data_IF_917435018440
#
_entry.id   IF_917435018440
#
_cell.length_a   1.000
_cell.length_b   1.000
_cell.length_c   1.000
_cell.angle_alpha   90.00
_cell.angle_beta   90.00
_cell.angle_gamma   90.00
#
_symmetry.space_group_name_H-M   'P 1'
#
loop_
_entity.id
_entity.type
_entity.pdbx_description
1 polymer ?
#
# COMPACT_ATOMS: atom_id res chain seq x y z
N UNK A 1 -4.98 -31.82 -15.14
CA UNK A 1 -3.93 -30.65 -15.85
C UNK A 1 -3.17 -29.56 -14.96
N UNK A 2 -1.70 -30.31 -14.60
CA UNK A 2 -0.88 -29.85 -13.44
C UNK A 2 -0.90 -28.40 -13.16
N UNK A 3 -1.43 -28.02 -12.07
CA UNK A 3 -0.73 -27.08 -11.03
C UNK A 3 0.43 -26.70 -10.73
N UNK A 4 1.40 -26.07 -11.66
CA UNK A 4 2.67 -25.31 -11.54
C UNK A 4 1.85 -24.14 -11.01
N UNK A 5 1.49 -23.67 -10.29
CA UNK A 5 1.89 -22.18 -9.62
C UNK A 5 2.48 -22.19 -9.23
N UNK A 6 3.65 -21.59 -9.57
CA UNK A 6 5.23 -21.35 -8.72
C UNK A 6 5.05 -20.54 -7.74
N UNK A 7 6.44 -20.56 -6.92
CA UNK A 7 6.26 -19.82 -5.59
C UNK A 7 5.76 -18.41 -5.94
N UNK A 8 6.13 -17.55 -7.55
CA UNK A 8 5.57 -16.39 -7.99
C UNK A 8 3.92 -16.22 -7.58
N UNK A 9 3.73 -17.75 -8.26
CA UNK A 9 1.56 -17.43 -8.64
C UNK A 9 1.29 -17.02 -7.19
N UNK A 10 1.62 -18.05 -5.66
CA UNK A 10 1.48 -18.18 -4.74
C UNK A 10 1.66 -16.89 -3.87
N UNK A 11 2.50 -16.05 -4.10
CA UNK A 11 2.43 -14.72 -4.15
C UNK A 11 1.10 -13.62 -4.97
N UNK A 12 0.92 -13.83 -5.87
CA UNK A 12 0.06 -13.04 -6.40
C UNK A 12 -1.39 -13.61 -5.93
N UNK A 13 -1.88 -14.55 -5.58
CA UNK A 13 -2.49 -14.89 -4.73
C UNK A 13 -2.91 -14.56 -2.95
N UNK A 14 -1.63 -14.43 -2.50
CA UNK A 14 -1.46 -14.15 -1.33
C UNK A 14 -1.85 -12.54 -1.08
N UNK A 15 -1.21 -11.91 -2.14
CA UNK A 15 -1.09 -10.29 -2.26
C UNK A 15 -2.50 -10.09 -2.73
N UNK A 16 -3.35 -10.70 -3.09
CA UNK A 16 -4.64 -10.17 -3.25
C UNK A 16 -5.89 -10.49 -2.26
N UNK A 17 -5.48 -11.70 -1.67
CA UNK A 17 -5.78 -12.19 -0.47
C UNK A 17 -5.71 -11.26 0.85
N UNK A 18 -4.47 -10.19 1.06
CA UNK A 18 -4.08 -9.38 1.95
C UNK A 18 -4.70 -8.28 1.58
N UNK A 19 -5.57 -8.03 0.27
CA UNK A 19 -5.43 -6.13 -0.03
C UNK A 19 -7.12 -6.71 0.79
N UNK A 20 -7.60 -7.48 0.11
CA UNK A 20 -9.19 -7.84 0.66
C UNK A 20 -9.45 -8.03 2.22
N UNK A 21 -8.17 -8.61 2.57
CA UNK A 21 -8.53 -7.74 4.41
C UNK A 21 -8.05 -6.72 5.07
N UNK A 22 -7.26 -6.11 4.23
CA UNK A 22 -7.27 -4.65 4.48
C UNK A 22 -8.04 -3.92 4.25
N UNK A 23 -8.90 -4.10 3.11
CA UNK A 23 -10.48 -3.38 2.64
C UNK A 23 -11.42 -3.60 3.77
N UNK A 24 -11.73 -5.25 4.36
CA UNK A 24 -12.33 -5.20 4.99
C UNK A 24 -12.38 -4.78 6.75
N UNK A 25 -10.73 -4.52 7.01
CA UNK A 25 -10.14 -3.91 7.71
C UNK A 25 -10.75 -2.38 8.40
N UNK A 26 -10.85 -1.85 6.56
CA UNK A 26 -11.35 -0.24 6.66
C UNK A 26 -12.80 -0.34 7.47
N UNK A 27 -13.17 0.97 8.23
CA UNK A 27 -14.46 1.52 8.47
C UNK A 27 -15.33 2.10 7.75
N UNK A 28 -16.57 1.64 7.54
CA UNK A 28 -16.81 2.23 6.62
C UNK A 28 -18.12 3.29 8.09
N UNK A 29 -17.78 4.92 7.89
CA UNK A 29 -18.32 5.96 8.54
C UNK A 29 -19.08 6.97 8.01
N UNK A 30 -18.87 6.83 7.02
CA UNK A 30 -19.53 7.93 6.15
C UNK A 30 -19.97 7.43 4.68
N UNK A 31 -21.02 7.83 4.01
CA UNK A 31 -21.09 7.98 2.62
C UNK A 31 -20.24 7.78 1.54
N UNK A 32 -18.89 9.01 1.41
CA UNK A 32 -18.02 8.79 0.73
C UNK A 32 -16.92 7.93 0.99
N UNK A 33 -16.62 7.70 2.54
CA UNK A 33 -15.99 6.19 2.47
C UNK A 33 -16.70 5.03 1.83
N UNK A 34 -18.12 5.02 1.71
CA UNK A 34 -18.68 4.21 1.20
C UNK A 34 -18.73 3.50 -0.52
N UNK A 35 -18.66 4.80 -1.14
CA UNK A 35 -17.80 4.87 -2.64
C UNK A 35 -16.63 4.78 -2.31
N UNK A 36 -15.65 4.91 -1.96
CA UNK A 36 -14.53 4.72 -2.09
C UNK A 36 -14.17 3.26 -1.69
N UNK A 37 -14.53 2.53 -0.83
CA UNK A 37 -14.71 1.04 -0.41
C UNK A 37 -15.30 0.56 -1.79
N UNK A 38 -16.51 0.51 -2.39
CA UNK A 38 -16.75 0.32 -3.51
C UNK A 38 -16.01 0.32 -4.85
N UNK A 39 -15.08 1.70 -5.18
CA UNK A 39 -14.39 1.70 -6.23
C UNK A 39 -13.45 0.78 -6.05
N UNK A 40 -12.59 0.73 -4.60
CA UNK A 40 -11.48 -0.43 -4.33
C UNK A 40 -11.92 -2.25 -4.35
N UNK A 41 -13.04 -2.09 -4.08
CA UNK A 41 -13.81 -3.84 -4.36
C UNK A 41 -13.80 -3.42 -5.62
N UNK A 42 -14.37 -2.82 -6.57
CA UNK A 42 -14.19 -3.10 -7.95
C UNK A 42 -12.87 -3.07 -8.58
N UNK A 43 -12.28 -2.34 -8.57
CA UNK A 43 -10.62 -2.93 -8.85
C UNK A 43 -10.37 -4.29 -8.16
N UNK A 44 -10.24 -4.51 -7.28
CA UNK A 44 -9.93 -5.59 -6.78
C UNK A 44 -10.74 -6.89 -7.60
N UNK A 45 -11.89 -6.28 -8.02
CA UNK A 45 -12.63 -7.84 -8.81
C UNK A 45 -11.66 -7.88 -10.52
N UNK A 46 -11.39 -6.86 -10.83
CA UNK A 46 -10.63 -6.75 -12.08
C UNK A 46 -9.65 -7.20 -11.96
N UNK A 47 -8.44 -7.01 -10.69
CA UNK A 47 -7.38 -7.76 -10.53
C UNK A 47 -7.79 -9.18 -10.51
N UNK A 48 -8.51 -9.99 -9.65
CA UNK A 48 -8.83 -10.98 -9.23
C UNK A 48 -8.72 -11.76 -10.73
N UNK A 49 -10.23 -11.25 -11.76
CA UNK A 49 -10.41 -11.84 -13.41
C UNK A 49 -9.14 -11.68 -13.80
N UNK A 50 -8.63 -10.88 -14.01
CA UNK A 50 -7.16 -10.77 -14.69
C UNK A 50 -6.25 -11.68 -14.36
N UNK A 51 -6.15 -12.01 -13.18
CA UNK A 51 -5.01 -12.77 -12.54
C UNK A 51 -6.10 -14.43 -12.83
N UNK A 52 -7.07 -14.29 -12.94
CA UNK A 52 -7.23 -15.87 -13.00
C UNK A 52 -7.37 -15.98 -14.45
N UNK A 53 -7.50 -15.06 -15.51
CA UNK A 53 -7.55 -15.63 -16.69
C UNK A 53 -6.00 -15.55 -17.04
N UNK A 54 -4.93 -14.71 -16.74
CA UNK A 54 -3.59 -15.33 -16.99
C UNK A 54 -2.75 -16.56 -16.28
N UNK A 55 -4.03 -17.07 -15.19
CA UNK A 55 -3.51 -18.28 -14.63
C UNK A 55 -4.23 -19.52 -15.40
N UNK A 56 -5.41 -19.12 -16.00
CA UNK A 56 -6.21 -20.11 -17.18
C UNK A 56 -5.05 -20.33 -18.42
N UNK A 57 -4.06 -19.04 -18.75
CA UNK A 57 -3.67 -19.41 -19.81
C UNK A 57 -2.05 -18.91 -19.58
N UNK A 58 -1.83 -19.68 -18.55
CA UNK A 58 -0.40 -20.57 -17.89
C UNK A 58 0.42 -18.87 -17.61
N UNK A 59 0.41 -17.85 -17.66
CA UNK A 59 0.82 -16.81 -17.61
C UNK A 59 0.99 -15.87 -16.08
N UNK A 60 -0.05 -16.52 -15.61
CA UNK A 60 0.35 -15.91 -14.00
C UNK A 60 1.37 -15.36 -13.60
N UNK A 61 2.95 -15.53 -14.16
CA UNK A 61 4.11 -15.14 -13.55
C UNK A 61 4.22 -13.82 -14.52
N UNK A 62 3.86 -13.25 -15.34
CA UNK A 62 3.55 -12.41 -16.19
C UNK A 62 3.30 -11.36 -15.16
N UNK A 63 1.90 -11.48 -14.79
CA UNK A 63 1.48 -10.31 -13.23
C UNK A 63 2.21 -9.99 -12.48
N UNK A 64 2.30 -8.61 -12.06
CA UNK A 64 2.92 -7.54 -11.65
C UNK A 64 2.17 -8.12 -9.94
N UNK A 65 3.15 -8.39 -9.24
CA UNK A 65 2.56 -8.53 -7.51
C UNK A 65 2.74 -7.29 -7.13
N UNK A 66 1.70 -6.73 -6.65
CA UNK A 66 1.43 -5.27 -6.04
C UNK A 66 1.18 -5.65 -4.61
N UNK A 67 2.08 -5.34 -4.02
CA UNK A 67 2.22 -4.89 -2.23
C UNK A 67 1.00 -4.45 -1.67
N UNK A 68 -0.14 -4.75 -1.61
CA UNK A 68 -1.82 -4.00 -1.23
C UNK A 68 -1.07 -2.66 -0.52
N UNK A 69 0.06 -2.75 0.61
CA UNK A 69 0.04 -1.68 1.19
C UNK A 69 0.95 -0.44 0.49
N UNK A 70 1.81 -0.95 -0.23
CA UNK A 70 2.67 0.00 -1.65
C UNK A 70 1.72 0.77 -2.18
N UNK A 71 0.40 -0.05 -2.62
CA UNK A 71 -1.06 0.22 -3.57
C UNK A 71 -1.11 1.65 -2.88
N UNK A 72 -1.59 1.66 -1.77
CA UNK A 72 -2.22 2.62 -0.98
C UNK A 72 -1.26 3.43 -0.61
N UNK A 73 -0.28 3.45 -0.15
CA UNK A 73 0.72 5.08 0.51
C UNK A 73 1.14 5.14 -1.23
N UNK A 74 0.98 4.39 -2.30
CA UNK A 74 1.27 5.25 -3.94
C UNK A 74 0.08 6.34 -3.99
N UNK A 75 -1.60 5.80 -3.37
CA UNK A 75 -2.74 6.45 -4.11
C UNK A 75 -2.87 7.81 -2.58
N UNK A 76 -1.85 7.77 -1.61
CA UNK A 76 -1.81 8.67 -0.85
C UNK A 76 -1.04 9.73 -1.55
N UNK A 77 0.35 9.41 -1.77
CA UNK A 77 1.33 10.10 -2.20
C UNK A 77 0.98 10.69 -3.51
N UNK A 78 -0.10 10.29 -4.69
CA UNK A 78 -1.08 10.95 -5.37
C UNK A 78 -1.55 11.87 -5.28
N UNK A 79 -2.61 10.98 -4.56
CA UNK A 79 -3.62 12.46 -4.59
C UNK A 79 -3.03 13.87 -3.32
N UNK A 80 -2.25 13.80 -2.62
CA UNK A 80 -1.66 14.84 -1.38
C UNK A 80 -0.68 15.55 -1.88
N UNK A 81 -0.04 15.00 -2.91
CA UNK A 81 1.56 15.81 -3.55
C UNK A 81 0.80 17.14 -3.76
N UNK A 82 1.53 18.23 -3.46
CA UNK A 82 1.35 19.45 -4.36
C UNK A 82 1.66 19.66 -6.00
N UNK A 83 1.01 20.51 -6.85
CA UNK A 83 0.99 20.25 -7.88
C UNK A 83 2.40 20.65 -8.60
N UNK A 84 2.65 20.26 -9.29
CA UNK A 84 4.15 20.59 -10.48
C UNK A 84 5.51 20.17 -9.23
N UNK A 85 5.20 19.46 -8.09
CA UNK A 85 6.63 18.77 -7.68
C UNK A 85 6.96 17.48 -8.69
N UNK A 86 8.18 17.33 -9.50
CA UNK A 86 8.55 16.51 -10.39
C UNK A 86 9.63 15.41 -8.75
N UNK A 87 8.60 14.21 -8.89
CA UNK A 87 8.54 13.40 -7.84
C UNK A 87 8.24 12.42 -8.19
N UNK A 88 9.27 11.37 -8.42
CA UNK A 88 9.02 9.53 -8.57
C UNK A 88 8.26 8.50 -7.39
N UNK A 89 7.15 8.79 -7.42
CA UNK A 89 6.26 8.53 -6.14
C UNK A 89 6.51 6.99 -6.31
N UNK A 90 6.80 6.17 -6.74
CA UNK A 90 7.21 4.64 -6.66
C UNK A 90 8.17 4.72 -5.71
N UNK A 91 9.31 5.85 -6.30
CA UNK A 91 10.71 5.94 -5.36
C UNK A 91 10.38 6.07 -3.89
N UNK A 92 9.45 7.30 -3.52
CA UNK A 92 8.64 7.71 -2.10
C UNK A 92 8.30 6.33 -1.51
N UNK A 93 7.37 5.47 -2.05
CA UNK A 93 6.59 4.43 -1.94
C UNK A 93 7.56 3.27 -1.24
N UNK A 94 8.51 3.37 -1.98
CA UNK A 94 9.55 1.96 -1.63
C UNK A 94 10.29 2.47 -0.62
N UNK A 95 11.32 3.39 -0.50
CA UNK A 95 11.69 4.39 0.75
C UNK A 95 11.07 4.12 2.15
N UNK A 96 9.62 4.63 1.95
CA UNK A 96 8.82 4.50 3.21
C UNK A 96 8.31 2.93 3.56
N UNK A 97 8.07 2.23 2.32
CA UNK A 97 7.99 0.87 2.79
C UNK A 97 9.23 -0.18 3.32
N UNK A 98 10.35 0.11 3.02
CA UNK A 98 11.75 -0.17 3.72
C UNK A 98 11.84 0.54 4.95
N UNK A 99 11.81 1.25 5.43
CA UNK A 99 11.22 1.75 6.64
C UNK A 99 10.81 1.17 7.39
N UNK A 100 9.19 0.95 7.29
CA UNK A 100 8.36 0.54 7.76
C UNK A 100 8.33 -0.76 8.30
N UNK A 101 8.46 -1.78 7.11
CA UNK A 101 8.48 -3.18 6.93
C UNK A 101 9.23 -4.00 8.25
N UNK A 102 10.59 -3.77 8.80
CA UNK A 102 11.26 -4.23 9.39
C UNK A 102 10.72 -3.93 11.11
N UNK A 103 9.81 -2.70 11.19
CA UNK A 103 9.15 -2.41 12.85
C UNK A 103 7.48 -3.28 12.61
N UNK A 104 7.85 -3.82 11.72
CA UNK A 104 5.91 -4.66 11.43
C UNK A 104 5.88 -5.68 12.52
N UNK A 105 4.56 -5.59 13.15
CA UNK A 105 4.46 -6.65 14.35
C UNK A 105 5.01 -6.22 15.84
N UNK A 106 5.38 -5.46 15.78
CA UNK A 106 7.05 -5.13 16.62
C UNK A 106 5.93 -4.16 18.01
N UNK A 107 5.15 -3.56 17.67
CA UNK A 107 4.24 -3.07 18.82
C UNK A 107 4.45 -1.40 18.70
N UNK A 108 5.90 -0.85 17.34
CA UNK A 108 6.29 -0.19 17.71
C UNK A 108 5.64 1.23 18.13
N UNK A 109 4.14 1.31 17.25
CA UNK A 109 2.93 2.01 17.31
C UNK A 109 2.22 2.73 19.02
N UNK A 110 2.57 1.60 19.72
CA UNK A 110 2.42 1.60 20.99
C UNK A 110 3.70 2.37 22.12
N UNK A 111 4.90 2.12 21.35
CA UNK A 111 6.09 2.53 22.08
C UNK A 111 6.45 3.42 21.67
N UNK A 112 6.66 4.61 22.73
CA UNK A 112 6.76 6.24 22.77
C UNK A 112 8.19 6.36 21.53
N UNK A 113 9.65 5.80 21.91
CA UNK A 113 10.59 5.71 21.22
C UNK A 113 10.21 5.69 19.62
N UNK A 114 9.78 3.94 19.32
CA UNK A 114 9.26 3.81 18.43
C UNK A 114 8.49 4.76 17.23
N UNK A 115 7.36 5.36 18.10
CA UNK A 115 6.38 6.04 17.38
C UNK A 115 7.36 6.98 16.43
N UNK A 116 8.26 7.75 17.68
CA UNK A 116 9.31 9.05 17.09
C UNK A 116 10.39 8.58 16.70
N UNK A 117 10.87 7.64 15.90
CA UNK A 117 11.27 7.00 15.02
C UNK A 117 11.19 7.23 13.50
N UNK A 118 10.18 6.42 13.52
CA UNK A 118 9.17 6.15 12.29
C UNK A 118 8.49 7.65 12.00
N UNK A 119 8.05 8.42 12.80
CA UNK A 119 7.69 10.00 12.53
C UNK A 119 9.01 10.18 11.82
N UNK A 120 10.08 10.76 12.46
CA UNK A 120 11.09 11.31 12.12
C UNK A 120 11.91 10.84 10.87
N UNK A 121 12.25 9.92 10.32
CA UNK A 121 12.39 8.90 9.37
C UNK A 121 11.29 9.29 7.97
N UNK A 122 10.53 9.32 8.75
CA UNK A 122 9.10 9.51 7.54
C UNK A 122 9.20 11.13 6.65
N UNK A 123 9.23 12.08 7.84
CA UNK A 123 9.51 13.89 7.31
C UNK A 123 10.84 13.28 6.81
N UNK A 124 12.02 12.67 7.04
CA UNK A 124 13.25 12.73 6.38
C UNK A 124 13.00 12.36 4.70
N UNK A 125 12.27 11.29 4.90
CA UNK A 125 11.94 10.66 3.74
C UNK A 125 11.52 11.79 2.45
N UNK A 126 10.05 12.35 3.01
CA UNK A 126 9.51 13.21 2.25
C UNK A 126 10.33 14.87 1.95
N UNK A 127 10.58 15.23 2.78
CA UNK A 127 11.81 16.52 2.37
C UNK A 127 13.20 15.87 1.27
N UNK A 128 13.81 15.06 1.48
CA UNK A 128 14.38 14.25 0.48
C UNK A 128 14.31 13.99 -0.86
N UNK A 129 12.52 14.16 -0.58
CA UNK A 129 11.79 13.33 -1.98
C UNK A 129 11.76 15.17 -2.81
N UNK A 130 11.33 16.14 -2.13
CA UNK A 130 10.74 17.16 -2.55
C UNK A 130 9.78 17.60 -2.16
N UNK A 131 8.77 16.66 -1.28
CA UNK A 131 7.48 16.80 -0.56
C UNK A 131 7.23 17.20 0.90
N UNK A 132 6.33 18.30 1.33
CA UNK A 132 6.11 18.86 2.32
C UNK A 132 6.14 17.58 3.62
N UNK A 133 7.19 17.99 4.31
CA UNK A 133 7.41 16.74 5.41
C UNK A 133 6.45 17.18 6.71
N UNK A 134 5.51 17.82 6.37
CA UNK A 134 4.53 18.03 7.27
C UNK A 134 2.83 18.39 6.83
N UNK A 135 1.74 18.87 7.54
CA UNK A 135 0.47 18.96 6.38
C UNK A 135 0.13 17.47 6.51
N UNK A 136 -1.57 17.52 5.44
CA UNK A 136 -2.59 16.15 5.09
C UNK A 136 -1.64 15.46 4.37
N UNK A 137 -0.53 15.27 3.74
CA UNK A 137 0.52 14.47 3.32
C UNK A 137 1.08 13.82 3.91
N UNK A 138 1.89 14.31 5.03
CA UNK A 138 2.07 13.63 5.80
C UNK A 138 1.51 13.02 7.12
N UNK A 139 0.35 13.83 7.56
CA UNK A 139 -0.87 12.73 8.36
C UNK A 139 -1.48 11.96 8.01
N UNK A 140 -1.35 11.85 6.57
CA UNK A 140 -2.64 10.51 5.41
C UNK A 140 -1.48 9.00 5.93
N UNK A 141 -0.13 9.86 5.24
CA UNK A 141 0.72 8.76 5.09
C UNK A 141 1.26 8.31 6.18
N UNK A 142 1.21 8.86 7.80
CA UNK A 142 1.65 8.25 8.79
C UNK A 142 0.55 7.31 9.21
N UNK A 143 -0.62 7.91 9.35
CA UNK A 143 -1.98 7.31 9.59
C UNK A 143 -1.83 6.18 9.10
N UNK A 144 -1.75 6.29 7.78
CA UNK A 144 -2.24 5.03 6.99
C UNK A 144 -1.18 3.51 7.73
N UNK A 145 0.87 4.22 7.70
CA UNK A 145 2.01 2.79 8.66
C UNK A 145 1.28 2.85 9.27
N UNK A 146 1.09 3.73 10.50
CA UNK A 146 0.58 3.05 11.62
C UNK A 146 -0.33 2.11 12.16
N UNK A 147 -1.79 2.55 11.11
CA UNK A 147 -2.47 0.91 11.07
C UNK A 147 -1.69 -0.15 10.52
N UNK A 148 -1.08 -0.43 9.32
CA UNK A 148 -1.25 -1.14 8.22
C UNK A 148 0.47 -1.88 8.30
N UNK A 149 0.98 -1.45 8.96
CA UNK A 149 2.90 -1.82 9.61
C UNK A 149 2.95 -1.57 10.70
#
# INVERSE_FOLDING_TARGET
MARIAGATGIKIWKSLAERLELLRLSRISSAAESVEFLRHLLELAKDLLEAERADDEGRINEIKVIDPRKGALTQIFEEFKPQGVPVVIESVVEKVDSLVQPVRGTGWQTSHPGDRMVRQELRLILKNSGLPPAGDLFDRAYAYIRENY
#
